data_IF_147834037329
#
_entry.id   IF_147834037329
#
_cell.length_a   1.000
_cell.length_b   1.000
_cell.length_c   1.000
_cell.angle_alpha   90.00
_cell.angle_beta   90.00
_cell.angle_gamma   90.00
#
_symmetry.space_group_name_H-M   'P 1'
#
loop_
_entity.id
_entity.type
_entity.pdbx_description
1 polymer ?
#
# COMPACT_ATOMS: atom_id res chain seq x y z
N UNK A 1 12.24 10.49 -11.66
CA UNK A 1 12.38 8.66 -11.58
C UNK A 1 10.72 8.57 -11.01
N UNK A 2 10.57 7.74 -11.35
CA UNK A 2 9.02 7.27 -10.64
C UNK A 2 9.50 6.87 -9.28
N UNK A 3 8.62 7.49 -8.29
CA UNK A 3 8.44 7.22 -6.91
C UNK A 3 7.71 6.06 -6.62
N UNK A 4 8.18 5.21 -5.15
CA UNK A 4 7.92 4.12 -5.03
C UNK A 4 6.42 4.40 -4.39
N UNK A 5 5.28 3.44 -4.18
CA UNK A 5 3.96 3.82 -3.56
C UNK A 5 3.81 4.18 -2.42
N UNK A 6 3.37 4.50 -1.95
CA UNK A 6 3.31 5.66 -0.70
C UNK A 6 1.66 5.40 -0.30
N UNK A 7 1.32 4.52 0.50
CA UNK A 7 0.25 4.51 1.16
C UNK A 7 0.30 4.89 2.87
N UNK A 8 -0.89 6.23 2.18
CA UNK A 8 -1.44 6.69 3.59
C UNK A 8 -2.84 5.71 4.69
N UNK A 9 -2.23 5.31 5.77
CA UNK A 9 -3.25 5.18 7.01
C UNK A 9 -3.70 6.23 7.86
N UNK A 10 -5.05 6.18 7.57
CA UNK A 10 -5.87 7.41 8.23
C UNK A 10 -6.93 6.72 9.08
N UNK A 11 -7.71 7.50 10.06
CA UNK A 11 -8.51 6.81 10.92
C UNK A 11 -8.32 8.29 12.22
N UNK A 12 -9.54 7.96 13.20
CA UNK A 12 -10.14 8.90 13.99
C UNK A 12 -9.20 8.70 15.07
N UNK A 13 -8.92 8.97 16.16
CA UNK A 13 -8.00 8.40 17.76
C UNK A 13 -8.71 6.86 18.11
N UNK A 14 -8.03 5.74 18.43
CA UNK A 14 -8.59 4.98 19.26
C UNK A 14 -9.16 4.14 18.24
N UNK A 15 -9.35 3.98 17.28
CA UNK A 15 -9.75 3.11 16.22
C UNK A 15 -9.29 2.16 15.42
N UNK A 16 -7.49 2.30 15.75
CA UNK A 16 -6.48 0.56 16.16
C UNK A 16 -5.74 1.56 15.03
N UNK A 17 -5.19 2.39 14.23
CA UNK A 17 -4.24 2.89 13.13
C UNK A 17 -3.41 2.01 13.65
N UNK A 18 -2.83 2.58 15.11
CA UNK A 18 -1.33 2.85 15.26
C UNK A 18 -1.35 1.10 15.41
N UNK A 19 -2.23 0.14 16.23
CA UNK A 19 -1.91 -1.11 16.17
C UNK A 19 -2.10 -1.89 14.29
N UNK A 20 -2.99 -1.27 13.41
CA UNK A 20 -3.01 -1.84 12.25
C UNK A 20 -1.30 -1.62 11.31
N UNK A 21 -1.12 -0.70 11.89
CA UNK A 21 0.42 0.04 11.42
C UNK A 21 1.65 -1.12 11.92
N UNK A 22 1.60 -1.17 13.42
CA UNK A 22 2.66 -2.33 13.83
C UNK A 22 2.76 -3.81 13.71
N UNK A 23 1.36 -3.94 13.14
CA UNK A 23 0.81 -5.15 12.53
C UNK A 23 1.37 -5.53 10.87
N UNK A 24 1.69 -4.83 10.30
CA UNK A 24 2.08 -4.24 9.19
C UNK A 24 3.91 -3.99 8.81
N UNK A 25 4.03 -3.71 9.67
CA UNK A 25 5.70 -3.50 10.01
C UNK A 25 6.19 -4.24 10.74
N UNK A 26 5.82 -5.26 11.27
CA UNK A 26 6.80 -6.14 12.15
C UNK A 26 7.37 -7.46 11.52
N UNK A 27 7.30 -6.94 10.21
CA UNK A 27 8.21 -8.53 9.52
C UNK A 27 9.46 -8.37 10.23
N UNK A 28 9.97 -9.50 10.32
CA UNK A 28 11.15 -9.96 10.50
C UNK A 28 12.58 -10.16 9.89
N UNK A 29 12.54 -8.61 9.02
CA UNK A 29 13.61 -8.57 7.75
C UNK A 29 14.91 -7.79 7.95
N UNK A 30 15.94 -7.44 7.89
CA UNK A 30 16.77 -6.40 7.56
C UNK A 30 16.96 -5.27 7.40
N UNK A 31 16.22 -4.49 7.91
CA UNK A 31 16.06 -2.64 7.59
C UNK A 31 17.34 -2.66 6.99
N UNK A 32 17.79 -2.05 6.00
CA UNK A 32 19.33 -1.71 5.72
C UNK A 32 19.59 -0.37 5.96
N UNK A 33 20.91 -0.14 6.01
CA UNK A 33 21.76 1.06 6.88
C UNK A 33 21.48 2.41 7.14
N UNK A 34 20.20 3.00 6.09
CA UNK A 34 19.94 4.26 6.08
C UNK A 34 18.22 4.99 6.11
N UNK A 35 17.88 4.33 7.27
CA UNK A 35 16.64 4.93 7.82
C UNK A 35 16.59 5.94 8.41
N UNK A 36 16.73 6.80 8.50
CA UNK A 36 16.47 8.36 9.08
C UNK A 36 14.69 8.44 8.69
N UNK A 37 13.84 7.41 8.69
CA UNK A 37 13.15 7.16 8.86
C UNK A 37 11.80 8.56 9.31
N UNK A 38 11.52 9.91 8.87
CA UNK A 38 10.59 10.22 9.29
C UNK A 38 9.68 9.53 10.09
N UNK A 39 9.27 9.99 11.51
CA UNK A 39 8.69 9.30 12.66
C UNK A 39 7.34 8.80 12.13
N UNK A 40 7.17 9.62 11.06
CA UNK A 40 5.51 9.00 10.33
C UNK A 40 5.65 8.07 9.56
N UNK A 41 6.64 7.70 8.43
CA UNK A 41 7.24 6.64 7.58
C UNK A 41 6.92 5.35 8.08
N UNK A 42 6.88 4.09 7.48
CA UNK A 42 7.37 3.24 8.12
C UNK A 42 7.09 2.06 6.61
N UNK A 43 7.70 0.95 7.16
CA UNK A 43 8.18 -0.01 5.32
C UNK A 43 7.10 -0.84 6.44
N UNK A 44 6.11 -1.62 5.51
CA UNK A 44 4.99 -2.30 5.68
C UNK A 44 5.46 -3.54 4.66
N UNK A 45 4.69 -4.95 4.70
CA UNK A 45 5.13 -5.88 3.79
C UNK A 45 4.19 -6.82 2.95
N UNK A 46 3.86 -6.00 2.00
CA UNK A 46 2.83 -6.74 1.07
C UNK A 46 3.42 -7.96 0.74
N UNK A 47 2.47 -9.01 0.68
CA UNK A 47 2.41 -10.55 0.41
C UNK A 47 1.55 -10.67 -1.13
N UNK A 48 2.56 -10.91 -2.18
CA UNK A 48 2.25 -11.34 -3.44
C UNK A 48 2.69 -12.98 -3.45
N UNK A 49 2.31 -13.12 -4.61
CA UNK A 49 2.91 -14.59 -5.39
C UNK A 49 4.04 -14.43 -5.59
N UNK A 50 4.80 -15.50 -5.27
CA UNK A 50 6.40 -15.18 -6.30
C UNK A 50 6.07 -15.81 -7.48
N UNK A 51 7.12 -15.03 -8.01
CA UNK A 51 7.46 -16.20 -9.09
C UNK A 51 8.67 -17.05 -9.50
N UNK A 52 8.71 -16.98 -8.19
CA UNK A 52 9.33 -18.57 -7.78
C UNK A 52 9.04 -19.59 -8.04
N UNK A 53 7.52 -19.83 -7.72
CA UNK A 53 6.97 -20.98 -7.86
C UNK A 53 5.92 -21.41 -8.96
N UNK A 54 5.78 -20.39 -9.81
CA UNK A 54 5.51 -20.53 -11.31
C UNK A 54 6.87 -21.02 -11.94
N UNK A 55 7.99 -20.88 -11.32
CA UNK A 55 8.78 -21.16 -12.31
C UNK A 55 9.71 -22.90 -11.49
N UNK A 56 8.73 -23.12 -10.05
CA UNK A 56 9.67 -24.43 -9.80
C UNK A 56 11.01 -24.22 -8.74
N UNK A 57 11.30 -23.14 -8.63
CA UNK A 57 12.25 -22.88 -7.81
C UNK A 57 12.41 -22.36 -6.44
N UNK A 58 11.45 -21.94 -6.09
CA UNK A 58 11.07 -22.12 -4.33
C UNK A 58 11.97 -21.93 -3.44
N UNK A 59 12.78 -23.01 -3.30
CA UNK A 59 13.98 -23.57 -2.55
C UNK A 59 14.86 -22.75 -2.89
N UNK A 60 14.96 -22.72 -4.00
CA UNK A 60 16.50 -21.18 -4.38
C UNK A 60 16.05 -19.61 -3.71
N UNK A 61 14.87 -19.68 -3.67
CA UNK A 61 14.13 -18.30 -3.53
C UNK A 61 14.90 -17.60 -2.59
N UNK A 62 16.08 -16.52 -2.25
CA UNK A 62 16.67 -16.02 -1.24
C UNK A 62 16.49 -14.02 -1.49
N UNK A 63 14.96 -13.60 -1.64
CA UNK A 63 15.04 -12.18 -1.43
C UNK A 63 16.29 -11.59 -0.57
N UNK A 64 16.63 -10.69 -1.31
CA UNK A 64 17.51 -9.17 -0.46
C UNK A 64 16.08 -8.84 0.46
N UNK A 65 15.47 -8.41 0.02
CA UNK A 65 14.56 -7.82 1.29
C UNK A 65 13.18 -8.82 1.69
N UNK A 66 12.71 -8.44 2.91
CA UNK A 66 11.72 -9.91 3.19
C UNK A 66 11.81 -10.74 3.37
N UNK A 67 10.53 -11.70 3.24
CA UNK A 67 10.86 -13.14 3.09
C UNK A 67 10.22 -13.91 1.79
N UNK A 68 10.38 -14.88 1.39
CA UNK A 68 9.67 -15.90 0.85
C UNK A 68 9.34 -17.29 1.33
N UNK A 69 8.32 -17.55 1.53
CA UNK A 69 8.00 -18.83 1.84
C UNK A 69 6.58 -19.80 1.20
N UNK A 70 7.24 -20.94 0.52
CA UNK A 70 6.15 -21.54 -0.32
C UNK A 70 5.44 -20.50 -0.97
N UNK A 71 6.80 -20.03 -1.75
CA UNK A 71 5.85 -19.04 -3.27
C UNK A 71 5.27 -18.15 -2.90
N UNK A 72 5.18 -17.85 -1.54
CA UNK A 72 4.38 -16.29 -1.29
C UNK A 72 5.67 -15.18 -0.76
N UNK A 73 5.72 -14.02 -1.36
CA UNK A 73 6.64 -13.23 -1.12
C UNK A 73 6.27 -11.99 -0.21
N UNK A 74 7.09 -11.52 0.73
CA UNK A 74 7.01 -10.59 1.72
C UNK A 74 7.74 -9.34 0.88
N UNK A 75 7.26 -8.44 -0.04
CA UNK A 75 7.54 -6.80 -0.29
C UNK A 75 7.59 -5.78 0.34
N UNK A 76 8.54 -4.97 0.15
CA UNK A 76 8.26 -3.67 1.23
C UNK A 76 7.73 -3.15 0.01
N UNK A 77 6.66 -2.25 1.00
CA UNK A 77 5.92 -1.34 0.25
C UNK A 77 6.13 0.07 2.04
N UNK A 78 5.99 0.99 1.06
CA UNK A 78 5.97 1.94 1.77
C UNK A 78 4.97 3.21 2.60
N UNK A 79 4.65 2.97 3.93
CA UNK A 79 3.49 3.81 4.81
C UNK A 79 3.78 4.90 5.62
N UNK A 80 2.70 5.82 5.35
CA UNK A 80 2.74 6.67 6.15
C UNK A 80 1.91 7.23 7.00
N UNK A 81 2.19 6.99 8.27
CA UNK A 81 0.84 7.14 9.56
C UNK A 81 0.46 8.26 9.40
N UNK A 82 -0.59 8.72 8.63
CA UNK A 82 -1.18 9.85 9.34
C UNK A 82 -1.89 10.29 10.22
N UNK A 83 -1.35 11.54 11.14
CA UNK A 83 -1.90 11.76 12.53
C UNK A 83 -3.89 11.65 12.72
N UNK A 84 -3.70 11.24 13.56
CA UNK A 84 -5.10 10.88 14.03
C UNK A 84 -6.13 12.44 13.62
N UNK A 85 -7.13 12.35 12.66
CA UNK A 85 -7.64 13.21 12.65
C UNK A 85 -9.28 13.32 13.23
N UNK A 86 -9.84 14.70 13.47
CA UNK A 86 -10.42 15.09 14.52
C UNK A 86 -11.39 16.07 13.43
N UNK A 87 -12.81 16.13 13.65
CA UNK A 87 -13.79 16.65 12.70
C UNK A 87 -13.41 18.28 12.36
N UNK A 88 -13.54 19.00 11.61
CA UNK A 88 -13.36 20.49 11.26
C UNK A 88 -11.63 20.47 10.79
N UNK A 89 -11.15 19.51 10.76
CA UNK A 89 -9.32 19.45 9.82
C UNK A 89 -9.38 20.56 8.73
N UNK A 90 -10.55 20.57 8.10
CA UNK A 90 -10.55 21.48 6.68
C UNK A 90 -9.95 23.02 6.99
N UNK A 91 -10.87 22.74 8.36
CA UNK A 91 -11.00 24.83 8.52
C UNK A 91 -9.66 25.07 9.37
N UNK A 92 -8.62 24.66 9.56
CA UNK A 92 -7.48 25.01 9.90
C UNK A 92 -7.52 24.69 12.04
N UNK A 93 -8.65 23.84 11.91
CA UNK A 93 -8.58 23.14 13.99
C UNK A 93 -7.84 22.43 13.81
N UNK A 94 -6.40 22.70 14.64
CA UNK A 94 -5.78 22.10 15.28
C UNK A 94 -4.65 21.85 14.27
N UNK A 95 -4.15 20.66 14.37
CA UNK A 95 -2.96 20.11 13.45
C UNK A 95 -3.53 19.21 12.07
N UNK A 96 -4.85 19.95 11.81
CA UNK A 96 -5.47 19.51 10.73
C UNK A 96 -4.53 19.89 9.08
N UNK A 97 -4.71 21.22 8.76
CA UNK A 97 -4.08 21.41 7.84
C UNK A 97 -2.45 20.60 7.81
N UNK A 98 -1.75 20.26 8.82
CA UNK A 98 -0.45 19.51 8.65
C UNK A 98 -1.01 18.29 7.85
N UNK A 99 -1.88 17.34 7.97
CA UNK A 99 -2.39 16.65 8.01
C UNK A 99 -2.86 16.07 6.95
N UNK A 100 -3.52 17.21 6.30
CA UNK A 100 -4.48 16.89 4.62
C UNK A 100 -3.12 17.34 3.92
N UNK A 101 -2.16 18.32 4.59
CA UNK A 101 -0.71 18.18 3.85
C UNK A 101 0.18 16.95 3.55
N UNK A 102 0.38 16.45 4.83
CA UNK A 102 0.18 14.80 4.60
C UNK A 102 0.15 13.59 3.29
N UNK A 103 -1.21 13.63 3.53
CA UNK A 103 -2.01 12.92 3.05
C UNK A 103 -1.58 13.43 0.98
N UNK A 104 -0.85 14.40 0.67
CA UNK A 104 -0.86 15.18 -0.74
C UNK A 104 0.27 14.14 -0.88
N UNK A 105 1.37 13.20 -0.67
CA UNK A 105 2.33 12.47 -1.19
C UNK A 105 1.57 11.23 -1.42
N UNK A 106 0.37 10.92 -0.15
CA UNK A 106 -0.37 9.66 -0.67
C UNK A 106 -0.21 9.15 -2.12
N UNK A 107 -0.29 7.66 -2.44
CA UNK A 107 -1.25 7.14 -3.67
C UNK A 107 -2.45 6.99 -3.40
N UNK A 108 -2.32 6.09 -2.19
CA UNK A 108 -3.86 5.33 -1.71
C UNK A 108 -3.74 5.63 -0.06
N UNK A 109 -5.17 5.63 0.30
CA UNK A 109 -5.85 5.54 1.81
C UNK A 109 -5.79 4.10 2.21
N UNK A 110 -5.65 4.29 3.38
CA UNK A 110 -6.39 2.42 4.22
C UNK A 110 -7.19 3.66 5.49
N UNK A 111 -7.96 3.79 5.37
CA UNK A 111 -9.20 4.39 6.36
C UNK A 111 -9.32 2.93 7.76
N UNK A 112 -8.58 3.42 8.69
CA UNK A 112 -8.86 2.27 9.81
C UNK A 112 -10.24 2.99 10.11
N UNK A 113 -11.41 1.67 10.13
CA UNK A 113 -12.67 2.19 11.22
C UNK A 113 -13.04 1.46 12.25
N UNK A 114 -13.08 1.82 13.40
CA UNK A 114 -13.55 0.75 14.47
C UNK A 114 -14.94 0.25 13.78
N UNK A 115 -14.91 -0.85 13.09
CA UNK A 115 -16.34 -1.92 13.54
C UNK A 115 -17.28 -1.70 14.99
N UNK A 116 -16.75 -2.37 15.59
CA UNK A 116 -17.81 -2.55 16.84
C UNK A 116 -18.35 -1.26 17.44
N UNK A 117 -18.26 -0.37 17.30
CA UNK A 117 -18.98 1.26 17.71
C UNK A 117 -18.77 1.41 18.55
N UNK A 118 -17.38 1.48 19.70
CA UNK A 118 -17.33 1.43 20.43
C UNK A 118 -16.78 2.75 21.23
N UNK A 119 -15.87 3.94 20.31
CA UNK A 119 -15.78 4.86 20.12
C UNK A 119 -16.22 5.81 19.09
N UNK A 120 -16.17 7.37 19.72
CA UNK A 120 -16.92 8.34 19.17
C UNK A 120 -16.02 9.47 17.94
N UNK A 121 -16.56 9.97 17.72
CA UNK A 121 -15.90 10.92 16.36
C UNK A 121 -14.61 11.29 17.07
N UNK A 122 -14.46 11.58 18.23
CA UNK A 122 -13.52 12.01 19.00
C UNK A 122 -12.23 10.87 19.65
N UNK A 123 -12.36 9.77 19.08
CA UNK A 123 -12.22 8.55 19.77
C UNK A 123 -11.92 8.31 20.90
N UNK A 124 -13.61 8.86 21.93
CA UNK A 124 -13.68 8.67 23.31
C UNK A 124 -14.61 7.24 23.29
N UNK A 125 -14.52 6.58 24.53
CA UNK A 125 -14.95 5.60 24.77
C UNK A 125 -16.57 5.85 24.72
N UNK A 126 -17.54 5.21 23.85
CA UNK A 126 -19.07 5.46 24.08
C UNK A 126 -19.82 3.82 23.59
N UNK A 127 -20.95 3.69 22.98
CA UNK A 127 -21.90 2.92 22.87
C UNK A 127 -22.76 3.02 21.66
N UNK A 128 -22.85 1.67 20.95
CA UNK A 128 -24.09 2.25 19.96
C UNK A 128 -23.28 3.42 19.02
N UNK A 129 -22.02 3.97 18.90
CA UNK A 129 -21.60 4.81 17.60
C UNK A 129 -21.78 3.78 16.22
N UNK A 130 -22.13 4.54 15.06
CA UNK A 130 -22.31 4.06 13.73
C UNK A 130 -21.24 4.30 13.23
N UNK A 131 -20.51 3.69 12.67
CA UNK A 131 -18.76 4.12 12.05
C UNK A 131 -18.89 4.28 10.76
N UNK A 132 -20.11 4.04 10.34
CA UNK A 132 -20.62 4.42 8.43
C UNK A 132 -20.44 6.14 8.63
N UNK A 133 -20.69 6.78 9.31
CA UNK A 133 -20.30 8.56 10.06
C UNK A 133 -18.95 8.52 9.61
N UNK A 134 -17.85 7.80 10.05
CA UNK A 134 -16.85 8.27 10.19
C UNK A 134 -16.15 7.99 8.49
N UNK A 135 -16.58 7.13 7.93
CA UNK A 135 -16.25 6.82 6.33
C UNK A 135 -16.69 8.11 5.82
N UNK A 136 -17.72 8.50 5.90
CA UNK A 136 -18.35 9.19 5.18
C UNK A 136 -17.44 11.06 5.32
N UNK A 137 -17.38 11.25 6.60
CA UNK A 137 -16.54 12.74 7.69
C UNK A 137 -15.14 12.52 6.86
N UNK A 138 -14.54 11.14 6.88
CA UNK A 138 -13.02 11.56 6.14
C UNK A 138 -13.68 11.94 4.74
N UNK A 139 -13.90 11.50 3.94
CA UNK A 139 -14.08 11.77 2.52
C UNK A 139 -14.34 12.74 2.03
N UNK A 140 -15.95 14.07 3.32
CA UNK A 140 -16.11 14.87 2.85
C UNK A 140 -14.83 16.17 3.64
N UNK A 141 -14.07 15.81 4.43
CA UNK A 141 -12.95 16.20 4.73
C UNK A 141 -12.10 17.04 3.68
N UNK A 142 -11.66 15.59 2.89
CA UNK A 142 -10.51 15.87 1.44
C UNK A 142 -11.55 16.58 0.72
N UNK A 143 -12.44 15.94 0.52
CA UNK A 143 -13.11 17.21 -0.40
C UNK A 143 -13.37 18.59 -0.34
N UNK A 144 -13.68 18.59 1.19
CA UNK A 144 -14.05 20.11 1.35
C UNK A 144 -12.66 21.18 1.60
N UNK A 145 -11.67 20.26 1.36
CA UNK A 145 -10.15 21.11 1.21
C UNK A 145 -9.26 21.07 0.21
N UNK A 146 -9.89 20.07 -0.68
CA UNK A 146 -9.70 20.39 -1.95
C UNK A 146 -10.47 21.72 -2.36
N UNK A 147 -11.81 21.31 -2.79
CA UNK A 147 -12.72 22.43 -2.63
C UNK A 147 -12.39 23.76 -2.49
N UNK A 148 -11.87 23.98 -1.40
CA UNK A 148 -11.91 25.31 -0.55
C UNK A 148 -10.52 25.72 -0.61
N UNK A 149 -9.58 25.26 -1.19
CA UNK A 149 -8.44 25.66 -2.20
C UNK A 149 -8.73 26.63 -3.32
N UNK A 150 -9.43 25.60 -4.29
CA UNK A 150 -9.98 25.84 -5.97
C UNK A 150 -10.54 26.78 -5.28
N UNK A 151 -11.79 27.15 -4.76
CA UNK A 151 -12.29 28.19 -4.68
C UNK A 151 -11.90 29.60 -4.54
N UNK A 152 -10.87 29.63 -3.64
CA UNK A 152 -10.35 30.40 -3.06
C UNK A 152 -9.74 31.73 -3.93
N UNK A 153 -9.40 30.69 -5.03
CA UNK A 153 -8.73 31.71 -6.29
C UNK A 153 -9.36 31.24 -7.77
N UNK A 154 -10.67 30.74 -7.33
CA UNK A 154 -11.02 30.19 -8.95
C UNK A 154 -11.46 31.51 -9.72
N UNK A 155 -11.74 32.96 -9.10
CA UNK A 155 -11.88 34.00 -10.36
C UNK A 155 -10.20 34.11 -11.02
N UNK A 156 -9.27 34.14 -10.07
CA UNK A 156 -8.39 34.44 -11.18
C UNK A 156 -7.58 32.87 -12.08
N UNK A 157 -8.13 31.90 -11.52
CA UNK A 157 -7.85 30.32 -12.46
C UNK A 157 -9.00 30.61 -13.85
N UNK A 158 -10.35 31.03 -13.94
CA UNK A 158 -11.15 31.00 -14.86
C UNK A 158 -10.45 32.69 -15.21
N UNK A 159 -10.31 33.59 -15.31
CA UNK A 159 -9.46 34.64 -16.10
C UNK A 159 -8.35 34.12 -16.58
N UNK A 160 -7.42 33.48 -16.12
CA UNK A 160 -6.04 32.91 -16.69
C UNK A 160 -5.91 31.98 -17.87
N UNK A 161 -7.04 31.36 -17.82
CA UNK A 161 -7.74 29.95 -18.38
C UNK A 161 -8.29 30.43 -19.67
N UNK A 162 -9.04 31.37 -19.52
CA UNK A 162 -9.28 32.06 -20.67
C UNK A 162 -8.48 33.05 -21.79
N UNK A 163 -7.39 33.43 -20.88
CA UNK A 163 -6.43 34.51 -21.68
C UNK A 163 -5.41 33.52 -21.97
N UNK A 164 -5.18 32.01 -22.05
CA UNK A 164 -4.27 32.06 -22.45
C UNK A 164 -4.70 30.27 -23.51
N UNK A 165 -6.33 30.31 -23.23
CA UNK A 165 -6.87 29.46 -23.87
C UNK A 165 -6.48 27.68 -23.64
N UNK A 166 -6.27 28.12 -22.41
CA UNK A 166 -5.89 25.99 -21.83
C UNK A 166 -6.59 25.66 -22.02
N UNK A 167 -6.44 24.23 -22.17
CA UNK A 167 -7.53 23.23 -21.97
C UNK A 167 -7.65 23.05 -20.45
N UNK A 168 -9.05 22.39 -20.06
CA UNK A 168 -9.63 22.53 -18.69
C UNK A 168 -8.76 21.29 -18.12
N UNK A 169 -8.44 20.47 -18.36
CA UNK A 169 -6.96 19.64 -17.83
C UNK A 169 -6.22 20.13 -17.59
N UNK A 170 -5.41 20.81 -18.38
CA UNK A 170 -3.74 21.97 -18.15
C UNK A 170 -4.20 22.69 -16.76
N UNK A 171 -5.71 23.12 -16.79
CA UNK A 171 -6.00 24.45 -15.64
C UNK A 171 -6.13 23.55 -14.41
N UNK A 172 -6.71 22.33 -14.20
CA UNK A 172 -7.08 21.51 -12.99
C UNK A 172 -5.49 21.27 -12.56
N UNK A 173 -5.16 20.33 -13.52
CA UNK A 173 -3.65 19.63 -13.94
C UNK A 173 -2.59 20.81 -12.88
N UNK A 174 -2.81 21.77 -12.67
CA UNK A 174 -1.97 23.33 -12.56
C UNK A 174 -2.08 23.55 -11.24
N UNK A 175 -3.78 23.26 -10.60
CA UNK A 175 -4.33 23.34 -9.40
C UNK A 175 -3.98 22.51 -8.48
N UNK A 176 -4.09 21.29 -9.12
CA UNK A 176 -4.35 19.75 -8.24
C UNK A 176 -2.92 19.11 -8.29
N UNK A 177 -1.70 19.99 -8.82
CA UNK A 177 -0.24 19.23 -8.70
C UNK A 177 0.43 19.51 -6.88
N UNK A 178 -0.17 20.50 -6.48
CA UNK A 178 0.06 20.16 -5.08
C UNK A 178 -0.16 19.10 -4.11
N UNK A 179 -1.35 18.19 -4.70
CA UNK A 179 -1.79 16.96 -4.36
C UNK A 179 -0.89 15.98 -4.89
N UNK A 180 -0.01 16.19 -5.84
CA UNK A 180 0.66 14.97 -6.49
C UNK A 180 -0.05 14.52 -7.86
N UNK A 181 -1.26 15.53 -8.00
CA UNK A 181 -2.17 14.98 -9.61
C UNK A 181 -1.30 14.91 -10.72
N UNK A 182 -1.42 14.45 -11.50
CA UNK A 182 -1.05 14.06 -13.43
C UNK A 182 -2.15 14.38 -14.02
N UNK A 183 -1.79 15.21 -15.08
CA UNK A 183 -2.71 15.12 -16.29
C UNK A 183 -3.95 13.91 -16.75
N UNK A 184 -3.25 13.08 -16.17
CA UNK A 184 -3.58 11.59 -16.85
C UNK A 184 -4.92 11.26 -15.44
N UNK A 185 -4.59 11.62 -14.17
CA UNK A 185 -5.85 11.51 -13.28
C UNK A 185 -6.88 12.54 -13.56
N UNK A 186 -6.43 13.81 -14.12
CA UNK A 186 -7.40 14.77 -14.18
C UNK A 186 -8.63 14.43 -15.38
N UNK A 187 -7.41 14.41 -16.21
CA UNK A 187 -8.55 13.29 -17.29
C UNK A 187 -9.39 12.50 -17.18
N UNK A 188 -8.86 11.10 -16.40
CA UNK A 188 -10.20 9.86 -15.82
C UNK A 188 -11.15 10.80 -15.10
N UNK A 189 -10.99 12.06 -14.50
CA UNK A 189 -11.66 12.40 -13.75
C UNK A 189 -12.82 12.82 -14.20
N UNK A 190 -12.25 13.98 -15.21
CA UNK A 190 -13.18 15.03 -16.05
C UNK A 190 -14.05 13.98 -17.31
N UNK A 191 -13.33 12.43 -17.65
CA UNK A 191 -14.41 11.95 -18.65
C UNK A 191 -15.30 11.33 -18.17
N UNK A 192 -15.05 10.91 -16.70
CA UNK A 192 -16.23 9.94 -15.87
C UNK A 192 -17.54 10.86 -15.76
N UNK A 193 -17.14 12.25 -15.94
CA UNK A 193 -18.47 13.15 -15.88
C UNK A 193 -19.20 13.41 -17.03
N UNK A 194 -18.32 13.25 -17.94
CA UNK A 194 -18.78 13.42 -19.48
C UNK A 194 -19.11 15.32 -19.41
N UNK A 195 -18.48 15.98 -18.45
CA UNK A 195 -18.54 17.60 -18.96
C UNK A 195 -18.78 18.36 -20.11
N UNK A 196 -19.59 18.45 -20.72
CA UNK A 196 -19.51 19.54 -22.19
C UNK A 196 -19.25 21.16 -21.83
N UNK A 197 -19.48 21.53 -20.87
CA UNK A 197 -19.83 22.46 -20.54
C UNK A 197 -17.77 23.45 -20.63
N UNK A 198 -17.66 24.36 -21.42
CA UNK A 198 -16.09 24.96 -20.84
C UNK A 198 -16.16 25.40 -19.76
N UNK A 199 -15.17 25.23 -19.30
CA UNK A 199 -14.42 25.79 -17.78
C UNK A 199 -14.69 26.84 -17.17
N UNK A 200 -14.92 27.89 -17.84
CA UNK A 200 -15.35 29.29 -17.47
C UNK A 200 -16.74 29.19 -17.14
N UNK A 201 -17.90 28.59 -17.84
CA UNK A 201 -18.99 28.35 -17.26
C UNK A 201 -19.49 27.94 -16.19
N UNK A 202 -18.25 27.17 -15.91
CA UNK A 202 -18.61 26.15 -14.48
C UNK A 202 -19.07 26.69 -13.42
N UNK A 203 -20.56 26.45 -13.22
CA UNK A 203 -21.00 26.88 -12.03
C UNK A 203 -20.59 25.76 -10.06
N UNK A 204 -21.02 26.48 -9.01
CA UNK A 204 -20.13 25.57 -8.02
C UNK A 204 -21.02 24.20 -8.16
N UNK A 205 -21.91 23.58 -8.80
CA UNK A 205 -21.92 22.61 -8.19
C UNK A 205 -21.62 21.54 -9.77
N UNK A 206 -21.03 22.01 -10.18
CA UNK A 206 -19.86 21.30 -11.44
C UNK A 206 -18.73 21.14 -10.55
N UNK A 207 -18.55 22.71 -10.29
CA UNK A 207 -16.87 22.18 -9.57
C UNK A 207 -17.03 20.99 -8.46
N UNK A 208 -18.47 20.89 -7.39
CA UNK A 208 -18.27 20.12 -6.40
C UNK A 208 -18.40 18.79 -7.20
N UNK A 209 -19.20 18.60 -8.40
CA UNK A 209 -18.70 17.00 -9.19
C UNK A 209 -17.60 16.86 -9.41
N UNK A 210 -16.57 18.02 -10.23
CA UNK A 210 -14.90 17.94 -10.89
C UNK A 210 -14.52 17.49 -9.40
N UNK A 211 -14.72 18.48 -8.03
CA UNK A 211 -13.47 17.82 -6.99
C UNK A 211 -14.10 16.44 -6.43
N UNK A 212 -15.13 16.10 -6.35
CA UNK A 212 -15.76 14.75 -5.93
C UNK A 212 -14.87 13.62 -7.06
N UNK A 213 -14.92 13.42 -8.15
CA UNK A 213 -14.34 12.73 -8.94
C UNK A 213 -13.08 12.62 -8.64
N UNK A 214 -12.51 13.91 -8.46
CA UNK A 214 -10.83 13.70 -8.76
C UNK A 214 -10.57 13.58 -7.46
N UNK A 215 -10.89 13.62 -6.42
CA UNK A 215 -11.15 13.20 -4.69
C UNK A 215 -10.92 11.10 -5.21
N UNK A 216 -11.98 10.98 -5.87
CA UNK A 216 -11.74 9.64 -5.42
C UNK A 216 -11.21 9.02 -6.11
N UNK A 217 -10.81 9.80 -7.42
CA UNK A 217 -9.47 8.90 -8.67
C UNK A 217 -7.91 9.18 -7.66
N UNK A 218 -7.84 10.57 -7.48
CA UNK A 218 -6.46 11.06 -6.42
C UNK A 218 -6.11 9.96 -5.12
N UNK A 219 -7.24 9.63 -4.71
CA UNK A 219 -7.62 9.18 -3.03
C UNK A 219 -8.38 7.90 -2.79
N UNK A 220 -7.77 6.59 -3.88
CA UNK A 220 -8.66 5.46 -3.98
C UNK A 220 -8.05 4.96 -2.31
N UNK A 221 -9.36 4.63 -1.60
CA UNK A 221 -9.34 4.76 0.28
C UNK A 221 -10.28 2.77 -0.16
N UNK A 222 -9.18 2.54 0.74
CA UNK A 222 -9.40 0.66 1.28
C UNK A 222 -10.01 1.29 2.71
N UNK A 223 -10.96 0.57 2.84
CA UNK A 223 -12.06 0.72 4.22
C UNK A 223 -11.52 -0.51 4.92
N UNK A 224 -10.35 -0.55 6.24
CA UNK A 224 -10.05 -1.53 7.13
C UNK A 224 -11.31 -1.44 8.02
N UNK A 225 -12.48 -2.34 8.17
CA UNK A 225 -12.91 -2.29 9.16
C UNK A 225 -12.46 -3.29 10.51
N UNK A 226 -11.99 -2.90 11.18
CA UNK A 226 -11.24 -3.25 12.34
C UNK A 226 -11.99 -3.37 13.63
N UNK A 227 -11.56 -4.26 14.89
CA UNK A 227 -12.11 -4.91 15.79
C UNK A 227 -13.28 -5.40 15.72
N UNK A 228 -13.13 -6.52 14.68
CA UNK A 228 -13.86 -7.93 14.41
C UNK A 228 -14.56 -8.60 15.32
N UNK A 229 -13.13 -8.93 15.74
CA UNK A 229 -13.53 -9.27 17.00
C UNK A 229 -14.26 -9.19 18.56
N UNK A 230 -14.76 -8.51 18.09
CA UNK A 230 -15.73 -7.28 19.27
C UNK A 230 -17.55 -8.04 18.91
N UNK A 231 -17.98 -8.62 19.46
CA UNK A 231 -19.35 -9.15 18.72
C UNK A 231 -20.48 -7.95 18.37
N UNK A 232 -20.19 -7.02 18.70
CA UNK A 232 -21.22 -5.57 17.85
C UNK A 232 -20.78 -4.94 16.60
N UNK A 233 -19.50 -5.53 16.42
CA UNK A 233 -19.18 -5.75 15.17
C UNK A 233 -20.09 -6.02 13.90
N UNK A 234 -20.34 -7.28 14.23
CA UNK A 234 -21.47 -7.73 12.83
C UNK A 234 -22.68 -6.63 12.65
N UNK A 235 -22.97 -6.07 13.23
CA UNK A 235 -23.90 -4.87 12.61
C UNK A 235 -23.69 -4.05 12.03
N UNK A 236 -22.79 -3.51 12.35
CA UNK A 236 -22.23 -1.77 11.30
C UNK A 236 -21.11 -2.63 10.34
N UNK A 237 -21.19 -3.93 10.28
CA UNK A 237 -20.28 -4.47 8.75
C UNK A 237 -21.30 -4.53 8.11
N UNK A 238 -22.20 -5.33 8.56
CA UNK A 238 -23.53 -5.75 7.75
C UNK A 238 -24.15 -4.21 6.98
N UNK A 239 -24.11 -3.35 7.81
CA UNK A 239 -24.43 -1.88 7.61
C UNK A 239 -23.52 -1.27 6.07
N UNK A 240 -22.65 -1.10 6.71
CA UNK A 240 -21.46 -0.82 5.68
C UNK A 240 -21.55 -1.34 4.35
N UNK A 241 -21.20 -2.35 4.64
CA UNK A 241 -21.32 -2.95 3.61
C UNK A 241 -22.59 -3.40 2.55
N UNK A 242 -23.73 -3.08 3.13
CA UNK A 242 -24.76 -2.35 2.09
C UNK A 242 -24.73 -0.88 1.00
N UNK A 243 -23.63 0.02 1.85
CA UNK A 243 -23.44 1.20 1.56
C UNK A 243 -22.01 1.65 0.64
N UNK A 244 -21.11 0.20 0.96
CA UNK A 244 -19.63 0.86 0.35
C UNK A 244 -19.71 -0.41 -0.83
N UNK A 245 -18.45 -0.50 -2.15
CA UNK A 245 -17.90 -0.99 -3.01
C UNK A 245 -17.62 -2.44 -1.74
N UNK A 246 -18.08 -3.36 -2.55
CA UNK A 246 -17.54 -4.72 -1.54
C UNK A 246 -15.85 -4.73 -1.79
N UNK A 247 -15.81 -3.96 -2.94
CA UNK A 247 -14.29 -4.16 -3.06
C UNK A 247 -12.90 -3.06 -2.79
N UNK A 248 -13.62 -2.48 -1.83
CA UNK A 248 -12.95 -1.90 -1.08
C UNK A 248 -12.85 -1.71 0.47
N UNK A 249 -13.70 -2.60 1.03
CA UNK A 249 -13.51 -3.04 2.10
C UNK A 249 -12.67 -4.49 3.06
N UNK A 250 -12.41 -4.16 3.35
CA UNK A 250 -11.21 -5.37 3.94
C UNK A 250 -11.44 -5.59 5.71
N UNK A 251 -12.31 -6.70 6.41
CA UNK A 251 -12.05 -6.99 7.55
C UNK A 251 -10.70 -7.02 8.45
N UNK A 252 -11.18 -6.59 9.35
CA UNK A 252 -9.92 -6.36 10.34
C UNK A 252 -9.81 -6.94 11.98
N UNK A 253 -8.77 -7.76 12.08
CA UNK A 253 -8.45 -7.55 13.81
C UNK A 253 -7.15 -7.68 14.16
N UNK A 254 -6.41 -6.41 13.86
CA UNK A 254 -5.16 -5.67 14.49
C UNK A 254 -4.82 -6.60 15.71
N UNK A 255 -5.61 -6.71 16.48
CA UNK A 255 -5.22 -7.18 18.37
C UNK A 255 -4.69 -8.80 17.94
N UNK A 256 -5.82 -9.53 17.44
CA UNK A 256 -5.30 -10.62 16.77
C UNK A 256 -4.41 -10.84 16.03
N UNK A 257 -3.88 -10.18 15.09
CA UNK A 257 -2.63 -10.11 14.11
C UNK A 257 -1.47 -10.15 15.21
N UNK A 258 -1.50 -8.77 15.30
CA UNK A 258 -0.39 -9.17 16.71
C UNK A 258 -0.20 -9.95 17.98
N UNK A 259 -1.42 -10.78 18.33
CA UNK A 259 -1.25 -11.72 19.36
C UNK A 259 -0.41 -12.79 18.62
N UNK A 260 -0.82 -13.50 17.37
CA UNK A 260 -0.69 -14.61 16.69
C UNK A 260 0.72 -14.24 16.57
N UNK A 261 1.10 -13.09 15.54
CA UNK A 261 2.28 -13.15 15.33
C UNK A 261 3.33 -13.25 16.84
N UNK A 262 3.34 -12.61 17.87
CA UNK A 262 3.67 -12.91 19.18
C UNK A 262 4.17 -13.96 19.72
N UNK A 263 2.86 -15.31 19.18
CA UNK A 263 2.76 -16.57 20.22
C UNK A 263 3.89 -17.20 18.71
N UNK A 264 3.69 -16.77 17.70
CA UNK A 264 4.51 -17.51 16.62
C UNK A 264 5.60 -17.18 16.75
N UNK A 265 6.45 -15.67 17.01
CA UNK A 265 7.55 -15.23 17.53
C UNK A 265 8.41 -15.94 18.57
N UNK A 266 7.22 -16.30 19.61
CA UNK A 266 7.54 -17.17 21.02
C UNK A 266 8.19 -18.64 20.10
N UNK A 267 7.70 -19.03 19.82
CA UNK A 267 7.64 -20.76 19.52
C UNK A 267 6.48 -21.13 20.04
N UNK A 268 5.41 -20.71 20.34
CA UNK A 268 4.45 -21.49 21.19
C UNK A 268 2.95 -21.62 19.73
N UNK A 269 2.92 -21.51 18.37
CA UNK A 269 2.23 -21.44 17.41
C UNK A 269 3.22 -21.59 16.32
N UNK A 270 2.31 -22.46 14.93
CA UNK A 270 3.14 -22.30 13.82
C UNK A 270 1.59 -21.21 13.06
N UNK A 271 2.39 -19.83 12.72
CA UNK A 271 0.84 -19.24 12.10
C UNK A 271 1.84 -18.48 11.21
N UNK A 272 1.38 -18.45 9.73
CA UNK A 272 1.96 -17.90 8.70
C UNK A 272 0.77 -16.58 8.53
N UNK A 273 1.69 -15.02 8.16
CA UNK A 273 0.79 -14.03 8.00
C UNK A 273 -0.20 -14.18 7.45
N UNK A 274 -1.61 -13.75 7.42
CA UNK A 274 -2.84 -14.04 6.87
C UNK A 274 -3.30 -15.18 6.61
N UNK A 275 -2.44 -16.34 6.89
CA UNK A 275 -3.16 -17.28 7.06
C UNK A 275 -4.49 -17.42 7.41
N UNK A 276 -5.60 -18.42 7.19
CA UNK A 276 -6.59 -18.57 7.69
C UNK A 276 -6.02 -19.93 8.99
N UNK A 277 -5.24 -20.73 8.61
CA UNK A 277 -4.79 -21.56 9.35
C UNK A 277 -3.40 -20.85 10.65
N UNK A 278 -3.31 -22.03 11.79
CA UNK A 278 -2.44 -21.77 12.76
C UNK A 278 -2.75 -23.16 13.43
N UNK A 279 -1.81 -23.55 13.93
CA UNK A 279 -1.69 -24.95 14.09
C UNK A 279 -0.77 -24.89 15.74
N UNK A 280 -1.56 -25.12 17.09
CA UNK A 280 -0.56 -25.42 17.89
C UNK A 280 0.16 -26.32 18.13
N UNK A 281 1.01 -26.69 19.34
CA UNK A 281 1.60 -27.84 19.01
C UNK A 281 0.95 -29.14 19.59
N UNK A 282 -0.32 -29.35 20.22
CA UNK A 282 -1.57 -29.85 20.11
C UNK A 282 -2.11 -30.63 18.90
N UNK A 283 -2.28 -29.45 17.55
CA UNK A 283 -2.56 -29.62 16.78
C UNK A 283 -1.59 -30.46 15.87
N UNK A 284 -0.35 -30.24 15.71
CA UNK A 284 0.61 -30.38 15.00
C UNK A 284 0.80 -32.52 15.28
N UNK A 285 0.64 -32.60 16.74
CA UNK A 285 0.95 -33.50 17.42
C UNK A 285 -0.56 -34.58 16.69
N UNK A 286 -1.52 -34.57 16.73
CA UNK A 286 -2.48 -34.83 16.22
C UNK A 286 -2.59 -35.20 14.80
N UNK A 287 -2.13 -33.95 13.96
CA UNK A 287 -1.11 -33.87 12.41
C UNK A 287 -0.41 -35.29 12.34
N UNK A 288 0.35 -35.74 13.40
CA UNK A 288 1.49 -37.02 13.38
C UNK A 288 2.70 -36.58 13.55
N UNK A 289 3.06 -35.65 14.18
CA UNK A 289 4.44 -34.89 14.37
C UNK A 289 4.32 -35.23 15.87
N UNK A 290 5.54 -36.01 16.35
CA UNK A 290 5.33 -36.68 17.34
C UNK A 290 6.27 -35.39 18.48
N UNK A 291 6.52 -34.43 18.05
CA UNK A 291 7.25 -33.48 18.76
C UNK A 291 6.32 -32.24 19.04
N UNK A 292 5.19 -32.20 18.13
CA UNK A 292 4.58 -31.17 18.11
C UNK A 292 5.44 -29.76 17.44
N UNK A 293 6.04 -30.03 16.29
CA UNK A 293 7.02 -28.99 15.56
C UNK A 293 7.71 -28.36 16.38
N UNK A 294 8.28 -29.17 17.77
CA UNK A 294 8.95 -28.22 18.24
C UNK A 294 8.27 -27.21 19.25
N UNK A 295 7.02 -26.85 18.94
CA UNK A 295 6.55 -25.41 19.72
C UNK A 295 6.24 -25.61 21.41
N UNK A 296 6.56 -24.66 21.75
CA UNK A 296 6.34 -24.93 23.49
C UNK A 296 4.66 -25.16 24.08
N UNK A 297 4.59 -25.82 25.04
CA UNK A 297 3.42 -25.79 25.42
C UNK A 297 2.64 -24.27 25.87
N UNK A 298 1.26 -24.40 25.51
CA UNK A 298 0.63 -23.22 26.19
C UNK A 298 0.16 -23.16 27.40
N UNK A 299 0.24 -21.91 28.48
CA UNK A 299 -0.67 -21.94 29.58
C UNK A 299 -2.23 -22.03 29.06
N UNK A 300 -2.98 -22.03 30.21
CA UNK A 300 -4.54 -22.35 30.08
C UNK A 300 -5.11 -21.24 29.45
N UNK A 301 -4.25 -19.71 29.95
CA UNK A 301 -4.71 -18.29 29.48
C UNK A 301 -4.72 -18.16 28.01
N UNK A 302 -3.41 -18.40 27.74
CA UNK A 302 -3.46 -18.40 26.32
C UNK A 302 -3.89 -19.44 25.21
N UNK A 303 -3.92 -20.45 25.91
CA UNK A 303 -4.47 -21.63 24.98
C UNK A 303 -6.31 -21.15 25.36
N UNK A 304 -6.95 -20.55 25.65
CA UNK A 304 -8.38 -20.13 25.70
C UNK A 304 -8.22 -19.10 24.69
N UNK A 305 -7.40 -18.16 25.41
CA UNK A 305 -7.34 -16.77 24.12
C UNK A 305 -7.18 -17.32 22.41
N UNK A 306 -6.27 -18.49 22.44
CA UNK A 306 -6.20 -18.83 21.15
C UNK A 306 -7.63 -19.04 20.54
N UNK A 307 -8.19 -20.11 20.98
CA UNK A 307 -9.41 -21.10 20.51
C UNK A 307 -10.47 -19.87 20.61
N UNK A 308 -10.13 -19.16 21.34
CA UNK A 308 -11.35 -17.82 21.01
C UNK A 308 -11.46 -16.97 19.59
N UNK A 309 -10.18 -16.52 20.14
CA UNK A 309 -9.59 -16.07 18.75
C UNK A 309 -9.99 -16.73 16.99
N UNK A 310 -9.61 -18.39 17.21
CA UNK A 310 -9.83 -19.28 15.62
C UNK A 310 -11.40 -19.26 15.68
N UNK A 311 -12.15 -19.21 16.83
CA UNK A 311 -13.86 -19.34 16.51
C UNK A 311 -13.64 -17.82 15.82
N UNK A 312 -13.76 -16.34 16.66
CA UNK A 312 -14.32 -15.61 16.33
C UNK A 312 -13.74 -14.62 15.02
N UNK A 313 -12.75 -15.15 14.99
CA UNK A 313 -11.87 -14.62 13.73
C UNK A 313 -11.63 -15.53 12.78
N UNK A 314 -10.87 -16.20 12.84
CA UNK A 314 -10.15 -16.99 12.01
C UNK A 314 -11.11 -18.16 11.06
N UNK A 315 -12.23 -18.68 12.00
CA UNK A 315 -12.74 -20.07 11.38
C UNK A 315 -14.11 -18.70 10.45
N UNK A 316 -14.35 -17.59 11.02
CA UNK A 316 -15.32 -16.83 11.01
C UNK A 316 -14.96 -15.78 9.59
N UNK A 317 -13.95 -15.53 9.44
CA UNK A 317 -13.27 -14.24 8.59
C UNK A 317 -12.65 -15.05 7.59
N UNK A 318 -11.90 -16.26 7.31
CA UNK A 318 -10.77 -16.63 6.73
C UNK A 318 -9.28 -16.25 7.39
N UNK A 319 -9.28 -15.03 7.77
CA UNK A 319 -8.11 -14.03 8.35
C UNK A 319 -8.16 -13.20 9.20
N UNK A 320 -7.15 -12.95 9.71
CA UNK A 320 -7.17 -11.16 10.39
C UNK A 320 -7.56 -10.17 9.77
N UNK A 321 -7.40 -10.10 8.61
CA UNK A 321 -7.50 -9.58 7.34
C UNK A 321 -6.37 -8.21 7.40
N UNK A 322 -5.31 -8.21 8.09
CA UNK A 322 -4.16 -7.23 8.18
C UNK A 322 -3.81 -7.00 7.38
N UNK A 323 -3.79 -8.12 6.56
CA UNK A 323 -2.68 -8.38 5.60
C UNK A 323 -3.50 -8.32 4.38
N UNK A 324 -4.33 -8.58 3.99
CA UNK A 324 -5.48 -8.07 3.02
C UNK A 324 -5.61 -6.74 2.77
N UNK A 325 -5.38 -6.25 3.58
CA UNK A 325 -5.61 -4.46 3.90
C UNK A 325 -4.40 -4.18 2.70
N UNK A 326 -2.91 -4.09 2.70
CA UNK A 326 -1.86 -3.77 2.19
C UNK A 326 -2.25 -4.91 0.63
N UNK A 327 -2.72 -5.75 0.38
CA UNK A 327 -3.15 -6.52 -0.92
C UNK A 327 -4.11 -5.61 -1.27
N UNK A 328 -5.39 -5.49 -0.80
CA UNK A 328 -6.12 -4.82 -1.62
C UNK A 328 -5.44 -3.35 -2.10
N UNK A 329 -4.90 -2.81 -1.02
CA UNK A 329 -4.72 -1.12 -1.64
C UNK A 329 -3.73 -1.43 -2.83
N UNK A 330 -2.78 -2.13 -2.67
CA UNK A 330 -1.98 -2.82 -4.41
C UNK A 330 -2.77 -3.07 -5.10
N UNK A 331 -3.78 -3.69 -5.44
CA UNK A 331 -4.97 -4.01 -5.87
C UNK A 331 -5.55 -2.92 -6.79
N UNK A 332 -5.98 -2.10 -5.89
CA UNK A 332 -6.77 -0.85 -6.22
C UNK A 332 -5.24 0.33 -7.05
N UNK A 333 -4.48 0.37 -6.49
CA UNK A 333 -3.48 0.83 -7.08
C UNK A 333 -3.20 0.32 -8.28
N UNK A 334 -3.36 -1.01 -8.68
CA UNK A 334 -3.25 -1.85 -9.99
C UNK A 334 -1.56 -1.80 -9.87
N UNK A 335 -0.61 -2.60 -8.81
CA UNK A 335 0.35 -2.39 -9.09
C UNK A 335 0.77 -4.01 -9.15
N UNK A 336 2.25 -3.94 -10.53
CA UNK A 336 2.17 -5.31 -10.96
C UNK A 336 3.97 -5.24 -10.20
N UNK A 337 3.86 -6.56 -9.09
CA UNK A 337 5.27 -6.96 -9.22
C UNK A 337 6.30 -7.36 -10.41
N UNK A 338 7.17 -7.03 -10.51
CA UNK A 338 8.45 -7.34 -11.15
C UNK A 338 9.83 -7.87 -10.77
N UNK A 339 10.28 -9.16 -11.51
CA UNK A 339 11.15 -9.90 -10.49
C UNK A 339 12.20 -9.60 -11.70
N UNK A 340 13.30 -8.79 -11.20
CA UNK A 340 14.14 -8.28 -12.26
C UNK A 340 15.87 -9.71 -11.94
N UNK A 341 15.72 -10.01 -12.55
CA UNK A 341 16.93 -11.27 -12.72
C UNK A 341 18.43 -11.11 -13.64
N UNK A 342 19.44 -11.67 -13.41
CA UNK A 342 20.84 -11.21 -14.48
C UNK A 342 20.56 -12.57 -15.74
N UNK A 343 19.82 -13.33 -15.32
CA UNK A 343 19.79 -14.71 -16.61
C UNK A 343 18.35 -14.80 -16.37
N UNK A 344 17.40 -15.11 -17.55
CA UNK A 344 15.83 -15.66 -17.89
C UNK A 344 15.73 -16.86 -17.89
N UNK A 345 16.92 -17.72 -17.98
CA UNK A 345 17.15 -19.51 -17.71
C UNK A 345 17.12 -19.70 -16.64
N UNK A 346 18.33 -19.45 -15.92
CA UNK A 346 18.48 -19.84 -14.62
C UNK A 346 18.07 -18.86 -13.71
N UNK A 347 17.12 -18.44 -13.57
CA UNK A 347 16.82 -16.86 -12.65
C UNK A 347 17.96 -16.47 -11.72
N UNK A 348 18.95 -16.67 -12.05
CA UNK A 348 20.22 -16.04 -11.29
C UNK A 348 20.14 -14.57 -10.98
N UNK A 349 20.05 -14.15 -10.05
CA UNK A 349 20.79 -12.41 -9.62
C UNK A 349 21.98 -12.21 -8.79
N UNK A 350 22.92 -12.89 -8.59
CA UNK A 350 24.38 -12.64 -8.91
C UNK A 350 25.46 -13.03 -9.50
N UNK A 351 26.90 -12.45 -9.12
CA UNK A 351 27.87 -13.40 -10.32
C UNK A 351 28.50 -14.47 -9.62
N UNK A 352 28.34 -15.15 -8.20
CA UNK A 352 29.22 -15.76 -7.15
C UNK A 352 28.42 -16.99 -6.62
N UNK A 353 27.56 -16.53 -6.76
CA UNK A 353 26.31 -17.52 -6.34
C UNK A 353 25.45 -18.30 -7.04
N UNK A 354 26.11 -19.42 -7.61
CA UNK A 354 25.52 -20.33 -8.78
C UNK A 354 24.16 -20.68 -8.50
N UNK A 355 23.08 -20.31 -7.28
CA UNK A 355 22.33 -21.51 -6.72
C UNK A 355 21.06 -20.49 -6.00
N UNK A 356 21.27 -19.11 -6.04
CA UNK A 356 20.21 -18.36 -5.31
C UNK A 356 19.58 -17.14 -6.58
N UNK A 357 18.40 -17.38 -6.25
CA UNK A 357 17.54 -16.39 -7.42
C UNK A 357 16.31 -15.80 -7.15
N UNK A 358 15.55 -15.15 -7.66
CA UNK A 358 14.70 -13.92 -7.31
C UNK A 358 15.10 -13.01 -5.99
N UNK A 359 16.20 -12.50 -6.44
CA UNK A 359 17.10 -11.94 -4.84
C UNK A 359 15.34 -10.45 -4.83
N UNK A 360 15.51 -9.98 -5.83
CA UNK A 360 14.66 -8.20 -5.66
C UNK A 360 13.57 -8.81 -6.16
N UNK A 361 12.19 -7.88 -6.22
CA UNK A 361 11.12 -7.62 -6.89
C UNK A 361 10.69 -5.93 -6.65
N UNK A 362 10.38 -5.38 -7.56
CA UNK A 362 10.10 -4.14 -7.94
C UNK A 362 8.66 -3.95 -8.23
N UNK A 363 7.83 -2.91 -7.29
CA UNK A 363 6.09 -2.86 -7.86
C UNK A 363 6.11 -1.50 -8.68
N UNK A 364 5.55 -1.71 -9.97
CA UNK A 364 5.09 -0.92 -10.84
C UNK A 364 3.78 -0.62 -11.31
N UNK A 365 3.29 0.25 -11.54
CA UNK A 365 1.91 0.45 -12.09
C UNK A 365 1.37 -0.06 -13.32
N UNK A 366 0.45 -0.97 -13.00
CA UNK A 366 -0.42 -1.36 -14.27
C UNK A 366 -0.65 -0.69 -15.75
N UNK A 367 0.11 -1.05 -17.15
CA UNK A 367 0.17 -0.40 -18.04
C UNK A 367 1.88 0.32 -18.05
N UNK A 368 2.36 -0.24 -16.90
CA UNK A 368 4.17 0.05 -17.65
C UNK A 368 4.14 -0.81 -18.30
N UNK A 369 5.26 -0.24 -18.98
CA UNK A 369 5.94 -0.56 -20.52
C UNK A 369 6.88 -1.59 -20.03
N UNK A 370 7.54 -2.28 -20.64
CA UNK A 370 9.47 -3.49 -20.41
C UNK A 370 10.34 -2.21 -20.10
N UNK A 371 10.20 -1.52 -20.86
CA UNK A 371 10.92 -0.17 -21.01
C UNK A 371 11.16 0.90 -19.94
N UNK A 372 9.90 0.65 -19.14
CA UNK A 372 9.86 1.79 -18.16
C UNK A 372 10.10 0.89 -16.70
N UNK A 373 9.64 -0.28 -16.69
CA UNK A 373 10.22 -0.66 -15.92
C UNK A 373 11.70 -1.00 -15.74
N UNK A 374 12.46 -1.68 -16.96
CA UNK A 374 13.96 -1.42 -16.49
C UNK A 374 14.39 0.07 -16.40
N UNK A 375 14.31 1.01 -16.57
CA UNK A 375 14.38 2.04 -16.57
C UNK A 375 14.41 2.32 -15.08
N UNK A 376 12.76 2.10 -14.36
CA UNK A 376 12.77 2.07 -12.26
C UNK A 376 13.84 0.83 -12.03
N UNK A 377 14.13 -0.28 -12.17
CA UNK A 377 15.49 -1.00 -11.90
C UNK A 377 17.03 -0.24 -12.50
N UNK A 378 16.85 -0.07 -13.53
CA UNK A 378 18.73 0.17 -13.52
C UNK A 378 19.01 1.74 -13.36
N UNK A 379 17.98 2.43 -13.71
CA UNK A 379 18.19 4.08 -13.71
C UNK A 379 18.17 4.33 -15.01
N UNK A 380 19.15 5.53 -15.48
CA UNK A 380 19.53 5.94 -16.94
C UNK A 380 20.76 5.12 -18.07
N UNK A 381 20.66 3.92 -17.12
CA UNK A 381 21.20 3.29 -18.06
C UNK A 381 21.38 2.66 -19.50
N UNK A 382 21.92 2.61 -20.26
CA UNK A 382 21.25 2.44 -21.45
C UNK A 382 21.05 1.02 -22.02
N UNK A 383 20.05 0.86 -22.63
CA UNK A 383 19.12 -0.25 -22.62
C UNK A 383 19.53 -0.91 -23.95
N UNK A 384 19.92 -1.88 -24.10
CA UNK A 384 20.11 -2.18 -25.06
C UNK A 384 19.13 -2.99 -26.13
N UNK A 385 18.83 -4.04 -24.94
CA UNK A 385 17.33 -4.55 -25.23
C UNK A 385 17.12 -5.87 -24.03
N UNK A 386 16.03 -6.22 -23.54
CA UNK A 386 15.43 -6.77 -22.95
C UNK A 386 14.69 -8.19 -23.17
N UNK A 387 15.22 -8.81 -21.88
CA UNK A 387 15.13 -11.00 -22.36
C UNK A 387 13.79 -10.50 -21.29
N UNK A 388 12.93 -11.33 -21.60
CA UNK A 388 11.70 -12.24 -20.33
C UNK A 388 12.52 -13.35 -20.44
N UNK A 389 11.04 -14.31 -19.31
CA UNK A 389 11.82 -15.53 -18.85
C UNK A 389 11.85 -16.61 -20.25
N UNK A 390 12.98 -17.31 -20.38
CA UNK A 390 13.25 -18.19 -21.06
C UNK A 390 13.81 -17.68 -22.15
N UNK A 391 14.57 -16.53 -22.26
CA UNK A 391 15.70 -15.95 -23.06
C UNK A 391 14.94 -15.30 -24.40
N UNK A 392 13.24 -15.23 -24.30
CA UNK A 392 12.70 -14.19 -25.37
C UNK A 392 13.13 -12.95 -25.21
N UNK A 393 13.24 -12.28 -26.46
CA UNK A 393 13.32 -10.73 -26.68
C UNK A 393 12.41 -10.04 -26.71
N UNK A 394 11.75 -9.14 -25.47
CA UNK A 394 10.35 -8.61 -25.36
C UNK A 394 10.70 -6.46 -26.16
N UNK A 395 9.85 -6.23 -26.62
CA UNK A 395 9.83 -5.00 -27.10
C UNK A 395 9.83 -4.42 -25.71
N UNK A 396 10.37 -3.04 -26.17
CA UNK A 396 10.62 -1.77 -24.97
C UNK A 396 9.02 -1.22 -24.69
N UNK A 397 8.17 -1.07 -25.83
CA UNK A 397 6.81 -0.80 -25.63
C UNK A 397 5.82 -1.89 -25.12
N UNK A 398 5.69 -3.18 -24.73
CA UNK A 398 5.28 -4.17 -24.54
C UNK A 398 4.96 -3.94 -23.11
N UNK A 399 3.29 -4.02 -22.54
CA UNK A 399 3.17 -4.02 -21.49
C UNK A 399 3.72 -5.06 -20.20
N UNK A 400 4.19 -4.99 -19.04
CA UNK A 400 4.35 -5.89 -17.88
C UNK A 400 2.96 -5.99 -17.31
N UNK A 401 3.01 -7.45 -17.03
CA UNK A 401 1.88 -7.90 -16.19
C UNK A 401 2.36 -9.26 -15.70
N UNK A 402 1.94 -9.70 -14.57
CA UNK A 402 1.88 -11.41 -13.39
C UNK A 402 1.63 -12.34 -14.75
N UNK A 403 2.82 -13.03 -14.88
CA UNK A 403 2.95 -14.29 -15.91
C UNK A 403 3.37 -13.33 -17.38
N UNK A 404 3.54 -12.12 -17.53
CA UNK A 404 3.83 -11.53 -18.95
C UNK A 404 5.10 -10.04 -18.67
N UNK A 405 6.51 -10.74 -19.00
CA UNK A 405 7.24 -9.83 -18.86
C UNK A 405 7.50 -9.30 -17.19
N UNK A 406 6.86 -9.23 -16.39
CA UNK A 406 7.56 -9.55 -15.29
C UNK A 406 8.33 -10.64 -14.87
N UNK A 407 9.11 -10.98 -15.67
CA UNK A 407 10.59 -11.24 -15.19
C UNK A 407 11.72 -11.43 -16.63
N UNK A 408 12.38 -10.29 -15.98
CA UNK A 408 13.36 -9.80 -16.99
C UNK A 408 14.65 -9.59 -16.68
N UNK A 409 15.37 -9.69 -17.53
CA UNK A 409 17.17 -9.56 -17.40
C UNK A 409 17.50 -8.34 -18.56
N UNK A 410 18.02 -7.30 -17.95
CA UNK A 410 19.17 -6.52 -18.83
C UNK A 410 19.93 -7.05 -19.38
N UNK A 411 21.19 -6.86 -20.52
CA UNK A 411 21.92 -7.20 -20.82
C UNK A 411 23.11 -7.62 -20.13
N UNK A 412 23.97 -8.56 -20.27
CA UNK A 412 24.86 -9.17 -18.80
C UNK A 412 26.01 -8.68 -18.78
N UNK A 413 26.29 -7.70 -20.10
CA UNK A 413 27.53 -6.51 -19.48
C UNK A 413 27.77 -5.72 -18.71
N UNK A 414 26.41 -5.79 -17.94
CA UNK A 414 26.08 -4.04 -16.76
C UNK A 414 26.03 -4.77 -15.36
N UNK A 415 26.78 -6.06 -15.28
CA UNK A 415 26.61 -6.78 -14.10
C UNK A 415 27.17 -6.54 -13.08
N UNK A 416 27.86 -4.99 -12.97
CA UNK A 416 28.76 -4.42 -12.12
C UNK A 416 27.78 -3.72 -11.51
N UNK A 417 26.50 -3.45 -11.31
CA UNK A 417 25.48 -2.06 -11.12
C UNK A 417 25.07 -2.71 -10.31
N UNK A 418 24.78 -3.84 -9.89
CA UNK A 418 24.15 -4.40 -8.80
C UNK A 418 24.77 -4.81 -7.76
N UNK A 419 25.88 -4.32 -7.62
CA UNK A 419 26.33 -4.55 -6.04
C UNK A 419 26.81 -2.58 -6.26
N UNK A 420 25.60 -2.07 -5.21
CA UNK A 420 25.85 -1.07 -4.35
C UNK A 420 24.81 0.11 -4.99
N UNK A 421 23.83 -0.21 -5.94
CA UNK A 421 22.53 1.19 -5.74
C UNK A 421 21.98 0.98 -4.59
N UNK A 422 21.83 1.70 -3.82
CA UNK A 422 20.90 2.53 -2.81
C UNK A 422 19.23 2.28 -3.60
N UNK A 423 18.53 1.34 -3.42
CA UNK A 423 17.28 1.68 -3.35
C UNK A 423 16.95 2.16 -2.67
N UNK A 424 16.03 3.42 -2.51
CA UNK A 424 15.45 4.33 -1.21
C UNK A 424 16.87 5.16 -1.16
N UNK A 425 17.08 6.24 -2.40
CA UNK A 425 17.78 7.74 -2.02
C UNK A 425 17.13 8.55 -3.30
N UNK A 426 16.41 9.15 -3.30
CA UNK A 426 16.39 10.52 -3.94
C UNK A 426 15.39 11.63 -3.37
N UNK A 427 15.84 12.28 -2.41
CA UNK A 427 15.91 13.58 -2.39
C UNK A 427 16.61 14.21 -1.02
N UNK A 428 17.62 15.06 -1.55
CA UNK A 428 18.31 16.27 -1.04
C UNK A 428 19.77 16.58 -0.81
N UNK A 429 20.47 17.28 -1.44
CA UNK A 429 21.44 17.64 -1.72
C UNK A 429 21.69 18.94 -2.83
N UNK A 430 20.66 20.35 -2.72
CA UNK A 430 21.13 21.32 -2.31
C UNK A 430 22.70 21.32 -2.48
N UNK A 431 23.49 21.99 -3.61
CA UNK A 431 23.94 23.06 -4.07
C UNK A 431 25.63 22.68 -2.96
N UNK A 432 27.05 22.03 -3.56
CA UNK A 432 27.75 22.57 -2.74
C UNK A 432 29.02 22.52 -4.19
N UNK A 433 29.23 23.77 -4.59
CA UNK A 433 30.77 23.91 -5.66
C UNK A 433 31.78 23.73 -4.39
N UNK A 434 32.55 23.03 -4.71
CA UNK A 434 34.15 22.84 -4.70
C UNK A 434 34.45 23.72 -5.62
N UNK A 435 35.14 24.74 -4.67
CA UNK A 435 36.64 25.87 -4.64
C UNK A 435 37.79 24.96 -4.72
N UNK A 436 38.31 25.05 -5.69
CA UNK A 436 39.33 24.02 -6.20
C UNK A 436 40.85 24.55 -4.79
N UNK A 437 41.63 23.58 -4.57
CA UNK A 437 42.85 23.87 -3.35
C UNK A 437 43.69 24.90 -3.81
N UNK A 438 44.10 25.78 -2.86
CA UNK A 438 45.87 26.30 -3.31
C UNK A 438 46.31 25.25 -1.85
#
# INVERSE_FOLDING_TARGET
MPRDPLIGLVGKPSAGKSTTLNSLTDASSKVGPFTTIDPQRAIGYLQIDCACARHNVSDRCKPNYGACVDGRRSVPIELLDVAGLVPGAHQGKGLGNKFLDDLRHADALIHVVDASGTVDAEGKETRGYDPSVDIAWLRGEIVAWIKGNLMEKWGSIRRRHMAIKATAIETLQGQFSGYGSTANVVARALDRLGIKEPLEDWDESTIDRVVNAFTDEKFPTVIALNKIDHPDADKNIAKIAKMQDPNTIVLCSAISEIFLRKMAKQGYIKYTEGSEFMDTREDLIEQGDPNGGGLKELDEKNRNRIENLKDMVLYRFGSTGVVQVLSKAAEILGLVPVFPVRNTTTFQSGANESRVVFRDCVLVKKGTTVGEAARKVMGDAPIAYIEGAGGLRVAEDDPVAVGKNDVSAPPSAWASCFHGHEFVANASQILSFKVGRG
#
